data_IF_073131219493
#
_entry.id   IF_073131219493
#
_cell.length_a   1.000
_cell.length_b   1.000
_cell.length_c   1.000
_cell.angle_alpha   90.00
_cell.angle_beta   90.00
_cell.angle_gamma   90.00
#
_symmetry.space_group_name_H-M   'P 1'
#
loop_
_entity.id
_entity.type
_entity.pdbx_description
1 polymer ?
#
# COMPACT_ATOMS: atom_id res chain seq x y z
N UNK A 1 16.09 12.00 0.81
CA UNK A 1 15.41 11.16 1.96
C UNK A 1 14.77 9.84 1.26
N UNK A 2 14.82 8.48 1.69
CA UNK A 2 14.55 7.51 1.16
C UNK A 2 12.69 7.20 1.33
N UNK A 3 12.19 7.16 0.37
CA UNK A 3 10.98 6.67 0.19
C UNK A 3 10.90 5.46 0.81
N UNK A 4 9.89 4.58 1.71
CA UNK A 4 9.57 3.36 1.88
C UNK A 4 8.46 2.74 1.57
N UNK A 5 8.27 1.44 0.98
CA UNK A 5 6.90 0.50 0.09
C UNK A 5 6.83 -0.50 1.02
N UNK A 6 7.43 -0.73 2.19
CA UNK A 6 7.04 -1.67 2.82
C UNK A 6 6.43 -1.45 4.09
N UNK A 7 4.91 -1.69 4.80
CA UNK A 7 4.05 -1.46 5.66
C UNK A 7 4.32 -2.28 6.78
N UNK A 8 3.73 -1.95 8.18
CA UNK A 8 3.48 -3.13 8.74
C UNK A 8 2.49 -3.96 9.09
N UNK A 9 1.41 -3.68 7.99
CA UNK A 9 0.31 -4.17 7.95
C UNK A 9 0.65 -5.13 6.71
N UNK A 10 1.60 -4.76 5.39
CA UNK A 10 1.94 -5.77 4.84
C UNK A 10 0.82 -5.27 3.29
N UNK A 11 0.11 -3.44 3.64
CA UNK A 11 0.30 -2.82 2.43
C UNK A 11 1.28 -2.52 1.76
N UNK A 12 1.47 -2.70 -0.06
CA UNK A 12 2.43 -1.58 -0.32
C UNK A 12 2.63 -0.24 -1.00
N UNK A 13 3.01 0.69 -0.19
CA UNK A 13 2.73 1.70 -0.57
C UNK A 13 3.44 2.47 -1.68
N UNK A 14 4.32 1.26 -2.65
CA UNK A 14 4.15 1.83 -4.07
C UNK A 14 3.28 1.68 -4.70
N UNK A 15 2.01 1.54 -4.50
CA UNK A 15 1.16 1.49 -5.49
C UNK A 15 -0.30 2.37 -4.56
N UNK A 16 0.17 2.99 -3.61
CA UNK A 16 -0.52 4.48 -2.68
C UNK A 16 -0.14 5.68 -3.93
N UNK A 17 -1.87 6.11 -4.01
CA UNK A 17 -1.69 7.28 -5.05
C UNK A 17 -0.83 8.88 -4.21
N UNK A 18 -1.17 8.34 -3.03
CA UNK A 18 -0.21 9.78 -2.36
C UNK A 18 1.10 9.61 -2.32
N UNK A 19 1.58 8.59 -2.01
CA UNK A 19 2.98 8.01 -2.36
C UNK A 19 4.08 8.36 -3.65
N UNK A 20 3.01 7.92 -4.44
CA UNK A 20 3.25 7.80 -5.78
C UNK A 20 3.18 9.42 -6.54
N UNK A 21 2.38 10.08 -5.66
CA UNK A 21 2.54 11.75 -6.09
C UNK A 21 3.70 12.65 -5.60
N UNK A 22 4.46 11.97 -4.20
CA UNK A 22 4.81 12.78 -3.72
C UNK A 22 6.51 12.71 -4.33
N UNK A 23 6.60 10.74 -5.09
CA UNK A 23 7.79 10.55 -5.90
C UNK A 23 7.71 11.03 -7.03
N UNK A 24 7.02 11.48 -8.09
CA UNK A 24 6.69 11.89 -9.16
C UNK A 24 6.65 13.64 -9.29
N UNK A 25 7.15 14.42 -7.80
CA UNK A 25 6.75 15.83 -8.10
C UNK A 25 5.08 16.31 -8.37
N UNK A 26 4.27 15.19 -8.42
CA UNK A 26 2.72 15.33 -9.51
C UNK A 26 2.11 16.24 -7.53
N UNK A 27 2.62 15.93 -6.46
CA UNK A 27 1.95 16.09 -5.03
C UNK A 27 0.76 17.33 -4.91
N UNK A 28 1.24 18.73 -5.37
CA UNK A 28 0.07 19.97 -5.53
C UNK A 28 -0.40 19.93 -6.91
N UNK A 29 -0.40 18.99 -7.86
CA UNK A 29 -1.62 18.85 -8.91
C UNK A 29 -2.45 17.61 -8.26
N UNK A 30 -2.53 16.45 -7.76
CA UNK A 30 -2.96 15.47 -6.71
C UNK A 30 -3.43 16.18 -6.13
N UNK A 31 -2.95 17.31 -4.53
CA UNK A 31 -3.42 17.72 -3.36
C UNK A 31 -4.91 18.69 -4.41
N UNK A 32 -4.77 19.72 -5.14
CA UNK A 32 -5.63 20.30 -5.84
C UNK A 32 -6.39 19.80 -6.28
N UNK A 33 -6.86 18.31 -7.36
CA UNK A 33 -7.50 17.90 -7.67
C UNK A 33 -8.55 17.13 -6.50
N UNK A 34 -7.70 16.89 -5.37
CA UNK A 34 -8.72 15.91 -4.22
C UNK A 34 -9.10 16.99 -2.90
N UNK A 35 -8.75 18.61 -3.63
CA UNK A 35 -9.11 19.64 -2.73
C UNK A 35 -8.65 19.45 -1.24
N UNK A 36 -7.20 19.02 -1.07
CA UNK A 36 -6.62 19.07 -0.03
C UNK A 36 -5.28 19.74 0.11
N UNK A 37 -5.00 19.87 1.65
CA UNK A 37 -3.59 20.62 1.70
C UNK A 37 -2.67 20.01 1.19
N UNK A 38 -0.74 20.27 0.39
CA UNK A 38 -0.29 19.57 -0.07
C UNK A 38 0.57 19.35 1.40
N UNK A 39 0.30 19.41 2.93
CA UNK A 39 1.03 19.58 3.18
C UNK A 39 0.72 17.70 4.18
N UNK A 40 -0.82 17.55 4.22
CA UNK A 40 -1.54 16.63 4.55
C UNK A 40 -1.33 15.47 4.29
N UNK A 41 -0.86 15.39 2.67
CA UNK A 41 -0.87 14.47 2.03
C UNK A 41 1.00 14.60 1.56
N UNK A 42 1.72 14.77 1.81
CA UNK A 42 3.12 14.62 2.23
C UNK A 42 3.50 13.45 2.88
N UNK A 43 4.21 12.26 2.21
CA UNK A 43 4.50 11.24 2.79
C UNK A 43 5.51 10.42 2.16
N UNK A 44 7.02 9.85 3.21
CA UNK A 44 7.89 9.07 2.64
C UNK A 44 7.57 7.30 3.07
N UNK A 45 6.26 7.38 3.54
CA UNK A 45 5.72 5.86 3.98
C UNK A 45 5.61 5.64 5.09
N UNK A 46 4.58 5.00 5.69
CA UNK A 46 4.41 4.91 7.21
C UNK A 46 5.25 4.24 7.66
N UNK A 47 6.88 3.68 8.02
CA UNK A 47 7.74 3.68 8.52
C UNK A 47 8.70 4.81 8.26
N UNK A 48 8.66 5.69 8.05
CA UNK A 48 9.35 6.73 8.11
C UNK A 48 8.97 7.80 8.89
N UNK A 49 9.47 8.65 9.00
CA UNK A 49 9.10 10.09 10.17
C UNK A 49 8.06 10.89 9.18
N UNK A 50 8.02 11.04 7.51
CA UNK A 50 7.00 11.86 7.44
C UNK A 50 5.92 10.97 6.83
N UNK A 51 4.78 11.16 7.23
CA UNK A 51 3.35 10.51 6.88
C UNK A 51 2.47 11.77 6.51
N UNK A 52 1.68 10.80 5.55
CA UNK A 52 0.05 11.89 5.71
C UNK A 52 -1.06 11.76 6.23
N UNK A 53 -1.76 12.16 6.52
CA UNK A 53 -3.10 12.56 7.34
C UNK A 53 -3.69 10.86 7.04
N UNK A 54 -3.58 10.18 6.20
CA UNK A 54 -4.12 8.89 6.09
C UNK A 54 -3.82 7.82 6.80
N UNK A 55 -2.29 7.88 7.46
CA UNK A 55 -1.59 7.04 8.07
C UNK A 55 -1.22 7.79 9.13
N UNK A 56 -1.35 9.17 9.74
CA UNK A 56 -0.48 9.68 10.84
C UNK A 56 -1.26 9.31 12.07
N UNK A 57 -2.05 8.51 12.01
CA UNK A 57 -3.11 8.71 13.36
C UNK A 57 -3.22 7.22 13.20
N UNK A 58 -3.23 6.17 12.41
CA UNK A 58 -3.00 4.92 12.50
C UNK A 58 -2.70 3.76 13.28
N UNK A 59 -3.87 3.39 14.10
CA UNK A 59 -3.81 2.77 15.33
C UNK A 59 -2.47 1.28 15.24
N UNK A 60 -2.44 0.63 13.95
CA UNK A 60 -1.85 -0.69 13.32
C UNK A 60 -0.26 -0.21 13.46
N UNK A 61 -0.26 1.36 13.14
CA UNK A 61 1.67 1.46 13.53
C UNK A 61 1.90 1.97 14.55
N UNK A 62 0.76 2.26 15.56
CA UNK A 62 1.08 2.54 17.26
C UNK A 62 1.65 1.35 17.98
N UNK A 63 1.16 0.13 17.39
CA UNK A 63 0.44 -0.87 17.61
C UNK A 63 1.68 -1.58 17.41
N UNK A 64 2.13 -1.86 15.85
CA UNK A 64 3.33 -2.61 15.89
C UNK A 64 4.69 -2.19 16.59
N UNK A 65 4.46 -0.29 16.88
CA UNK A 65 6.13 0.32 17.07
C UNK A 65 6.14 -0.07 18.72
N UNK A 66 5.04 -0.29 19.23
CA UNK A 66 4.84 -0.47 20.94
C UNK A 66 5.02 -2.29 21.17
N UNK A 67 4.64 -3.14 20.49
CA UNK A 67 4.94 -4.43 19.67
C UNK A 67 6.48 -5.02 19.27
N UNK A 68 7.29 -3.51 19.35
CA UNK A 68 8.44 -3.93 18.17
C UNK A 68 8.56 -4.75 17.39
N UNK A 69 7.59 -4.64 16.48
CA UNK A 69 7.52 -5.69 15.08
C UNK A 69 7.57 -5.27 14.07
N UNK A 70 8.66 -5.57 12.72
CA UNK A 70 8.72 -4.67 11.69
C UNK A 70 7.46 -5.28 10.69
N UNK A 71 6.74 -6.33 11.02
CA UNK A 71 5.34 -6.76 10.13
C UNK A 71 4.69 -6.98 11.43
N UNK A 72 3.32 -6.87 11.52
CA UNK A 72 2.12 -7.64 11.73
C UNK A 72 2.44 -8.97 11.90
N UNK A 73 3.15 -9.67 11.19
CA UNK A 73 3.19 -11.19 10.78
C UNK A 73 3.89 -12.22 12.02
N UNK A 74 5.17 -10.97 12.43
CA UNK A 74 5.98 -11.43 13.60
C UNK A 74 5.42 -10.86 14.77
N UNK A 75 4.47 -10.64 14.91
CA UNK A 75 3.63 -10.48 16.35
C UNK A 75 3.06 -11.54 16.78
N UNK A 76 3.01 -12.42 17.96
CA UNK A 76 2.62 -14.06 18.47
C UNK A 76 1.43 -14.19 18.34
N UNK A 77 0.18 -12.77 18.36
CA UNK A 77 -0.91 -12.51 18.16
C UNK A 77 -1.77 -12.64 16.80
N UNK A 78 -0.88 -12.73 15.84
CA UNK A 78 -0.72 -12.52 14.37
C UNK A 78 -1.68 -14.01 13.62
N UNK A 79 -3.03 -14.13 13.18
CA UNK A 79 -3.54 -12.61 12.84
C UNK A 79 -4.43 -12.64 13.91
N UNK A 80 -4.31 -10.90 14.06
CA UNK A 80 -4.99 -10.46 15.25
C UNK A 80 -6.20 -9.76 14.65
N UNK A 81 -7.07 -9.24 15.56
CA UNK A 81 -8.54 -9.01 15.33
C UNK A 81 -8.71 -7.58 14.34
N UNK A 82 -7.32 -6.97 14.68
CA UNK A 82 -7.25 -5.88 14.33
C UNK A 82 -6.87 -6.05 12.83
N UNK A 83 -5.94 -6.55 12.33
CA UNK A 83 -5.58 -7.60 10.93
C UNK A 83 -6.69 -8.29 10.16
N UNK A 84 -7.44 -8.54 10.87
CA UNK A 84 -8.19 -9.36 10.49
C UNK A 84 -9.89 -8.39 9.95
N UNK A 85 -9.74 -6.86 10.88
CA UNK A 85 -10.83 -6.39 10.39
C UNK A 85 -10.23 -5.33 9.32
N UNK A 86 -9.13 -4.75 9.24
CA UNK A 86 -8.45 -4.44 8.05
C UNK A 86 -8.69 -4.86 7.08
N UNK A 87 -8.21 -5.92 6.66
CA UNK A 87 -8.60 -6.88 5.70
C UNK A 87 -9.98 -6.73 5.39
N UNK A 88 -10.72 -6.94 5.91
CA UNK A 88 -12.51 -7.25 5.87
C UNK A 88 -13.46 -6.01 5.46
N UNK A 89 -12.29 -4.75 5.69
CA UNK A 89 -13.07 -3.16 5.63
C UNK A 89 -13.59 -3.12 3.69
N UNK A 90 -13.78 -1.92 3.50
CA UNK A 90 -15.21 -1.87 2.89
C UNK A 90 -13.60 -1.55 1.27
N UNK A 91 -12.41 -1.40 1.86
CA UNK A 91 -11.32 -0.45 0.91
C UNK A 91 -11.21 -2.08 0.28
N UNK A 92 -10.60 -1.83 -1.32
CA UNK A 92 -10.30 -3.24 -2.02
C UNK A 92 -9.06 -3.53 -2.01
N UNK A 93 -8.25 -2.90 -2.09
CA UNK A 93 -6.75 -2.49 -1.82
C UNK A 93 -6.27 -3.04 -0.25
N UNK A 94 -7.60 -3.35 0.77
CA UNK A 94 -7.14 -4.07 2.13
C UNK A 94 -7.08 -5.61 2.04
N UNK A 95 -8.19 -5.99 1.34
CA UNK A 95 -8.28 -7.39 0.76
C UNK A 95 -6.88 -8.48 1.23
N UNK A 96 -5.67 -7.64 0.54
CA UNK A 96 -4.50 -8.50 0.24
C UNK A 96 -3.70 -8.96 1.58
N UNK A 97 -4.11 -8.14 2.63
CA UNK A 97 -3.48 -7.88 3.40
C UNK A 97 -2.84 -9.52 4.60
N UNK A 98 -3.92 -10.27 4.46
CA UNK A 98 -3.09 -11.61 4.91
C UNK A 98 -2.38 -12.28 4.00
N UNK A 99 -2.62 -11.95 2.56
CA UNK A 99 -1.83 -12.66 1.78
C UNK A 99 -0.51 -12.05 1.74
N UNK A 100 -0.07 -11.07 1.89
CA UNK A 100 1.04 -9.99 1.92
C UNK A 100 1.75 -10.12 3.10
N UNK A 101 1.52 -10.34 4.05
CA UNK A 101 1.59 -10.71 5.36
C UNK A 101 2.40 -12.50 5.15
N UNK A 102 1.65 -13.36 4.90
CA UNK A 102 1.87 -14.62 4.69
C UNK A 102 3.16 -14.85 3.86
N UNK A 103 3.33 -13.89 2.44
CA UNK A 103 4.26 -13.81 1.61
C UNK A 103 5.51 -13.36 2.71
N UNK A 104 5.37 -12.36 2.88
CA UNK A 104 7.00 -11.80 3.89
C UNK A 104 6.64 -12.70 4.97
N UNK A 105 6.42 -13.14 5.60
CA UNK A 105 6.43 -14.26 6.57
C UNK A 105 7.33 -15.54 5.89
N UNK A 106 7.05 -15.92 4.75
CA UNK A 106 7.48 -17.16 3.91
C UNK A 106 8.95 -16.82 3.20
N UNK A 107 8.47 -15.30 2.28
CA UNK A 107 9.62 -15.25 1.21
C UNK A 107 10.98 -14.12 1.93
N UNK A 108 10.32 -13.27 3.09
CA UNK A 108 11.08 -11.92 3.77
C UNK A 108 10.61 -10.71 2.76
N UNK A 109 11.02 -9.60 3.12
CA UNK A 109 10.67 -8.25 2.90
C UNK A 109 11.16 -8.27 1.47
N UNK A 110 12.65 -8.42 0.96
CA UNK A 110 12.83 -8.09 -0.62
C UNK A 110 13.01 -9.00 -1.59
N UNK A 111 12.37 -10.55 -0.97
CA UNK A 111 11.90 -11.10 -2.08
C UNK A 111 10.25 -10.19 -2.17
N UNK A 112 9.25 -9.91 -1.37
CA UNK A 112 7.78 -9.26 -1.42
C UNK A 112 8.03 -8.01 -1.78
N UNK A 113 9.02 -7.28 -1.80
CA UNK A 113 9.09 -5.86 -2.45
C UNK A 113 9.18 -5.82 -4.08
N UNK A 114 9.92 -7.28 -4.44
CA UNK A 114 9.98 -7.07 -5.81
C UNK A 114 9.01 -7.67 -6.41
N UNK A 115 8.34 -8.68 -5.85
CA UNK A 115 6.82 -9.37 -6.15
C UNK A 115 6.05 -8.28 -6.37
N UNK A 116 5.61 -7.21 -5.11
CA UNK A 116 4.75 -6.34 -5.31
C UNK A 116 5.45 -5.40 -6.44
N UNK A 117 6.56 -4.92 -6.47
CA UNK A 117 6.77 -3.73 -7.81
C UNK A 117 6.13 -4.31 -8.98
N UNK A 118 6.58 -5.80 -9.07
CA UNK A 118 6.16 -6.25 -10.70
C UNK A 118 4.84 -6.21 -10.65
N UNK A 119 3.96 -6.68 -9.61
CA UNK A 119 2.20 -6.85 -9.87
C UNK A 119 1.69 -5.43 -9.78
N UNK A 120 2.11 -3.96 -9.73
CA UNK A 120 1.91 -2.93 -9.59
C UNK A 120 2.19 -2.17 -11.44
N UNK A 121 2.67 -2.75 -11.95
CA UNK A 121 3.65 -2.55 -13.31
C UNK A 121 2.70 -2.92 -14.45
N UNK A 122 2.04 -1.67 -15.19
CA UNK A 122 1.36 -2.46 -16.65
C UNK A 122 2.47 -3.44 -17.08
N UNK A 123 1.78 -4.68 -17.95
CA UNK A 123 2.40 -5.77 -18.10
C UNK A 123 2.59 -5.28 -19.76
N UNK A 124 2.25 -4.39 -20.25
CA UNK A 124 2.11 -3.85 -21.23
C UNK A 124 3.99 -2.63 -22.10
N UNK A 125 3.84 -2.52 -20.91
CA UNK A 125 5.05 -1.04 -21.32
C UNK A 125 5.73 -0.82 -19.27
N UNK A 126 5.73 -1.86 -18.51
CA UNK A 126 6.21 -1.48 -17.62
C UNK A 126 5.98 -0.01 -16.46
N UNK A 127 5.19 0.53 -16.72
CA UNK A 127 4.61 1.46 -16.11
C UNK A 127 4.44 1.41 -14.73
N UNK A 128 4.59 2.05 -13.83
CA UNK A 128 3.97 2.09 -12.65
C UNK A 128 2.49 2.26 -12.43
N UNK A 129 1.54 2.05 -11.62
CA UNK A 129 0.07 2.32 -11.78
C UNK A 129 -0.44 2.14 -9.78
N UNK A 130 -1.91 2.67 -9.70
CA UNK A 130 -2.17 2.95 -8.65
C UNK A 130 -3.13 1.92 -8.26
N UNK A 131 -3.28 1.62 -6.89
CA UNK A 131 -4.45 0.58 -6.55
C UNK A 131 -5.85 1.35 -7.18
N UNK A 132 -6.29 1.96 -7.74
CA UNK A 132 -7.58 2.35 -7.93
C UNK A 132 -7.55 2.93 -9.55
N UNK A 133 -5.94 3.16 -10.24
CA UNK A 133 -6.36 2.97 -11.61
C UNK A 133 -7.04 1.85 -12.39
N UNK A 134 -7.43 2.51 -13.37
CA UNK A 134 -8.39 1.53 -14.35
C UNK A 134 -7.61 1.44 -15.43
N UNK A 135 -6.93 2.33 -16.07
CA UNK A 135 -5.61 2.25 -17.50
C UNK A 135 -4.49 2.67 -16.86
N UNK A 136 -3.81 2.34 -17.70
CA UNK A 136 -2.12 2.86 -17.65
C UNK A 136 -2.44 3.87 -18.38
N UNK A 137 -1.17 4.92 -17.17
CA UNK A 137 -1.02 6.52 -17.74
C UNK A 137 -0.21 6.71 -18.66
N UNK A 138 0.33 5.50 -18.97
CA UNK A 138 1.33 6.19 -20.63
C UNK A 138 0.92 5.08 -21.88
N UNK A 139 -0.07 4.04 -21.78
CA UNK A 139 -0.09 3.39 -22.53
C UNK A 139 -1.37 3.20 -23.33
N UNK A 140 -2.63 3.57 -22.28
CA UNK A 140 -3.74 3.50 -22.08
C UNK A 140 -4.62 1.93 -21.91
N UNK A 141 -3.72 0.88 -21.55
CA UNK A 141 -3.97 -0.50 -21.57
C UNK A 141 -5.03 -0.36 -19.83
N UNK A 142 -5.77 -1.82 -19.90
CA UNK A 142 -6.24 -1.69 -19.15
C UNK A 142 -5.50 -2.41 -17.90
N UNK A 143 -5.39 -2.07 -16.87
CA UNK A 143 -4.61 -2.34 -15.64
C UNK A 143 -5.44 -3.29 -14.42
N UNK A 144 -5.05 -4.31 -13.92
CA UNK A 144 -5.25 -5.25 -13.03
C UNK A 144 -5.28 -4.73 -11.89
N UNK A 145 -6.12 -3.81 -11.49
CA UNK A 145 -6.31 -2.90 -10.27
C UNK A 145 -6.92 -3.72 -9.02
N UNK A 146 -6.74 -2.95 -7.57
CA UNK A 146 -7.22 -3.12 -6.52
C UNK A 146 -9.01 -4.07 -6.16
N UNK A 147 -9.78 -3.46 -6.84
CA UNK A 147 -11.11 -3.75 -7.33
C UNK A 147 -11.61 -4.85 -7.77
N UNK A 148 -11.22 -5.09 -8.87
CA UNK A 148 -10.59 -6.32 -9.60
C UNK A 148 -10.29 -7.84 -8.87
N UNK A 149 -8.63 -7.37 -8.12
CA UNK A 149 -8.00 -8.25 -7.07
C UNK A 149 -9.19 -8.96 -5.87
N UNK A 150 -9.72 -7.95 -5.61
CA UNK A 150 -10.88 -8.51 -4.55
C UNK A 150 -11.88 -9.53 -4.75
N UNK A 151 -12.22 -8.78 -5.77
CA UNK A 151 -13.65 -9.68 -6.51
C UNK A 151 -12.79 -10.77 -7.29
N UNK A 152 -11.89 -11.40 -7.73
CA UNK A 152 -10.98 -12.48 -8.00
C UNK A 152 -10.75 -13.40 -6.79
N UNK A 153 -10.82 -12.56 -5.27
CA UNK A 153 -10.72 -13.52 -3.96
C UNK A 153 -11.77 -14.10 -3.76
N UNK A 154 -12.91 -13.32 -3.79
CA UNK A 154 -14.64 -14.12 -3.72
C UNK A 154 -15.33 -14.65 -4.69
N UNK A 155 -14.39 -15.19 -5.81
CA UNK A 155 -15.03 -15.69 -6.58
C UNK A 155 -14.11 -17.22 -6.65
N UNK A 156 -13.43 -17.38 -5.51
CA UNK A 156 -12.48 -18.89 -5.21
C UNK A 156 -12.68 -19.36 -3.85
#
# INVERSE_FOLDING_TARGET
MAYRYDTYCGLYCGACAVLQANKTGNLKITAKKWKMNPADITCHGCKSSVVSIYCRDCDIIKCAQGMKVEFCCECKKFPCKRIAALKDDPQPHHSVILRNLNTIKEKGKKAWLRIQDRRWRCKKCGTRFSWYSKKCSKCGERVYNSTLEEKAQQLK
#
